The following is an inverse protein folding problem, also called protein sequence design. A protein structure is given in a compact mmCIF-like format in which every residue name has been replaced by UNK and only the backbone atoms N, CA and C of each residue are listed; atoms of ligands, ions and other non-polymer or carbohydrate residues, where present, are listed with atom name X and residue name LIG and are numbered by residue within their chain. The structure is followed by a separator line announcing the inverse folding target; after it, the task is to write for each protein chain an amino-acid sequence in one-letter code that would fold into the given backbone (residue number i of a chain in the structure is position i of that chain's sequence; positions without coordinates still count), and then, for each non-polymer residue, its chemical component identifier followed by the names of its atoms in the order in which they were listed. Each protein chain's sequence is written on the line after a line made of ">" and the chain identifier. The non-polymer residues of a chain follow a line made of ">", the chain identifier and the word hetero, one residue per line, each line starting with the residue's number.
data_IF_133619590859
#
_entry.id   IF_133619590859
#
_cell.length_a   1.000
_cell.length_b   1.000
_cell.length_c   1.000
_cell.angle_alpha   90.00
_cell.angle_beta   90.00
_cell.angle_gamma   90.00
#
_symmetry.space_group_name_H-M   'P 1'
#
loop_
_entity.id
_entity.type
_entity.pdbx_description
1 polymer ?
#
# COMPACT_ATOMS: atom_id res chain seq x y z
N UNK A 1 6.99 5.79 -1.10
CA UNK A 1 8.43 5.50 -1.18
C UNK A 1 8.95 4.01 -1.66
N UNK A 2 8.75 2.80 -0.96
CA UNK A 2 9.52 1.87 -0.83
C UNK A 2 9.28 0.95 -1.91
N UNK A 3 8.35 0.85 -3.01
CA UNK A 3 7.73 0.48 -3.94
C UNK A 3 8.37 0.37 -5.06
N UNK A 4 9.31 1.85 -5.19
CA UNK A 4 10.07 1.99 -6.25
C UNK A 4 11.25 3.45 -5.89
N UNK A 5 11.25 3.94 -4.71
CA UNK A 5 12.17 4.80 -4.72
C UNK A 5 12.95 4.66 -3.37
N UNK A 6 14.28 3.87 -3.42
CA UNK A 6 15.29 3.45 -2.61
C UNK A 6 15.79 4.39 -2.22
N UNK A 7 16.92 4.30 -0.91
CA UNK A 7 17.83 5.16 -0.47
C UNK A 7 19.23 3.83 -0.23
N UNK A 8 20.24 4.41 -1.18
CA UNK A 8 21.72 3.80 -1.99
C UNK A 8 21.96 2.63 -0.42
N UNK A 9 21.58 3.14 1.17
CA UNK A 9 22.22 2.63 2.08
C UNK A 9 21.33 0.99 2.06
N UNK A 10 20.34 0.76 1.36
CA UNK A 10 19.86 -0.15 1.19
C UNK A 10 20.43 -1.68 0.39
N UNK A 11 20.99 -1.02 -0.13
CA UNK A 11 22.31 -2.12 -1.17
C UNK A 11 23.77 -2.19 -0.47
N UNK A 12 24.23 -3.36 0.24
CA UNK A 12 25.12 -3.75 0.66
C UNK A 12 26.03 -5.03 -0.16
N UNK A 13 26.95 -5.28 -0.41
CA UNK A 13 27.55 -6.02 -1.41
C UNK A 13 27.60 -7.07 -0.51
N UNK A 14 28.08 -6.97 0.85
CA UNK A 14 28.54 -8.15 1.75
C UNK A 14 26.97 -8.92 2.23
N UNK A 15 25.65 -8.85 2.13
CA UNK A 15 24.47 -9.67 2.05
C UNK A 15 24.64 -10.78 0.82
N UNK A 16 24.30 -11.79 1.38
CA UNK A 16 23.96 -13.31 0.47
C UNK A 16 22.53 -12.72 -0.51
N UNK A 17 21.42 -12.39 -0.09
CA UNK A 17 20.59 -12.07 -0.47
C UNK A 17 20.05 -10.75 -0.52
N UNK A 18 19.23 -10.11 -1.31
CA UNK A 18 18.46 -8.98 -1.57
C UNK A 18 17.23 -9.06 -2.03
N UNK A 19 15.93 -9.02 -1.25
CA UNK A 19 15.02 -8.88 -1.71
C UNK A 19 14.39 -7.83 -2.29
N UNK A 20 13.60 -7.77 -3.27
CA UNK A 20 13.44 -6.30 -3.84
C UNK A 20 12.06 -6.36 -4.16
N UNK A 21 10.89 -5.34 -3.92
CA UNK A 21 9.55 -5.36 -3.99
C UNK A 21 9.44 -5.35 -5.66
N UNK A 22 10.27 -4.86 -6.48
CA UNK A 22 9.75 -4.74 -8.37
C UNK A 22 11.34 -5.20 -8.63
N UNK A 23 10.79 -4.72 -10.07
CA UNK A 23 11.67 -4.27 -10.86
C UNK A 23 13.19 -3.72 -11.17
N UNK A 24 11.82 -2.57 -10.63
CA UNK A 24 12.90 -1.06 -10.57
C UNK A 24 13.86 -1.14 -9.51
N UNK A 25 13.43 -1.68 -8.42
CA UNK A 25 14.47 -1.94 -7.30
C UNK A 25 15.44 -2.96 -7.76
N UNK A 26 15.36 -3.65 -8.18
CA UNK A 26 16.28 -4.45 -8.75
C UNK A 26 17.07 -4.06 -9.57
N UNK A 27 16.84 -3.46 -10.67
CA UNK A 27 17.54 -2.28 -11.47
C UNK A 27 18.42 -1.45 -10.87
N UNK A 28 17.93 -0.88 -9.72
CA UNK A 28 18.81 0.36 -9.05
C UNK A 28 19.59 -1.26 -7.98
N UNK A 29 19.23 -1.87 -7.24
CA UNK A 29 20.81 -2.94 -6.53
C UNK A 29 21.92 -3.03 -8.09
N UNK A 30 21.41 -3.67 -8.61
CA UNK A 30 22.72 -3.93 -9.76
C UNK A 30 23.56 -2.24 -9.76
N UNK A 31 23.04 -1.35 -9.91
CA UNK A 31 23.64 0.12 -10.44
C UNK A 31 24.42 -0.24 -8.91
N UNK A 32 23.58 -0.14 -7.74
CA UNK A 32 24.45 -0.11 -6.02
C UNK A 32 25.35 -0.97 -6.32
N UNK A 33 25.95 -1.80 -7.51
CA UNK A 33 27.03 -3.23 -7.03
C UNK A 33 26.71 -4.12 -6.42
N UNK A 34 25.22 -4.90 -6.49
CA UNK A 34 25.41 -6.29 -5.97
C UNK A 34 25.00 -6.79 -7.39
N UNK A 35 25.46 -8.07 -7.28
CA UNK A 35 25.46 -9.23 -7.95
C UNK A 35 23.97 -9.74 -8.34
N UNK A 36 24.08 -10.03 -9.64
CA UNK A 36 22.21 -10.87 -10.46
C UNK A 36 22.20 -11.72 -9.31
N UNK A 37 23.08 -12.68 -8.81
CA UNK A 37 23.13 -13.96 -8.01
C UNK A 37 22.44 -13.86 -6.42
N UNK A 38 22.60 -12.29 -6.43
CA UNK A 38 22.05 -11.67 -4.60
C UNK A 38 20.82 -11.26 -5.18
N UNK A 39 20.60 -10.73 -6.28
CA UNK A 39 18.94 -10.24 -6.37
C UNK A 39 17.92 -10.54 -6.83
N UNK A 40 16.90 -11.18 -5.52
CA UNK A 40 15.60 -11.99 -6.03
C UNK A 40 14.57 -11.06 -5.51
N UNK A 41 13.29 -11.05 -6.39
CA UNK A 41 12.47 -9.86 -7.02
C UNK A 41 11.15 -11.03 -6.33
N UNK A 42 10.36 -10.76 -4.91
CA UNK A 42 9.08 -11.12 -4.89
C UNK A 42 7.83 -10.66 -4.20
N UNK A 43 8.03 -9.16 -4.13
CA UNK A 43 7.42 -8.04 -4.15
C UNK A 43 7.65 -7.85 -2.62
N UNK A 44 6.82 -6.65 -2.18
CA UNK A 44 7.32 -6.41 -0.54
C UNK A 44 6.33 -7.36 0.23
N UNK A 45 6.72 -8.57 1.31
CA UNK A 45 6.07 -8.99 1.81
C UNK A 45 4.91 -8.52 2.54
N UNK A 46 4.17 -9.10 2.47
CA UNK A 46 2.78 -8.46 3.29
C UNK A 46 2.28 -9.58 4.31
N UNK A 47 1.94 -9.46 5.42
CA UNK A 47 1.44 -10.50 6.65
C UNK A 47 0.51 -11.45 5.87
N UNK A 48 0.49 -12.56 5.72
CA UNK A 48 -0.10 -14.13 5.23
C UNK A 48 -1.62 -14.02 5.46
N UNK A 49 -1.77 -13.60 6.41
CA UNK A 49 -3.52 -13.47 6.79
C UNK A 49 -3.94 -12.20 5.82
N UNK A 50 -3.46 -11.95 5.71
CA UNK A 50 -4.10 -10.45 4.46
C UNK A 50 -4.65 -10.67 3.44
N UNK A 51 -3.61 -11.34 2.74
CA UNK A 51 -4.31 -11.54 0.86
C UNK A 51 -4.82 -13.65 1.08
N UNK A 52 -5.14 -14.12 2.05
CA UNK A 52 -6.24 -15.00 2.28
C UNK A 52 -7.46 -15.21 2.78
N UNK A 53 -7.93 -13.70 2.82
CA UNK A 53 -9.14 -13.13 3.24
C UNK A 53 -10.04 -13.36 1.58
N UNK A 54 -10.50 -14.29 1.76
CA UNK A 54 -11.85 -14.27 0.83
C UNK A 54 -12.77 -13.36 1.41
N UNK A 55 -13.28 -12.28 0.92
CA UNK A 55 -14.32 -11.30 1.29
C UNK A 55 -15.25 -11.18 0.64
N UNK A 56 -16.71 -11.36 1.07
CA UNK A 56 -17.99 -11.22 0.67
C UNK A 56 -18.09 -9.60 1.25
N UNK A 57 -17.64 -8.70 -0.30
CA UNK A 57 -18.17 -7.31 -0.38
C UNK A 57 -19.11 -6.67 0.70
N UNK A 58 -20.76 -7.88 0.18
CA UNK A 58 -21.64 -7.48 1.16
C UNK A 58 -21.81 -7.36 2.28
N UNK A 59 -21.08 -8.50 2.35
CA UNK A 59 -21.35 -8.98 4.44
C UNK A 59 -20.33 -8.27 4.80
N UNK A 60 -19.02 -7.83 4.35
CA UNK A 60 -18.00 -6.78 5.27
C UNK A 60 -18.98 -5.18 5.20
N UNK A 61 -19.94 -4.90 3.89
CA UNK A 61 -20.44 -3.52 4.29
C UNK A 61 -21.59 -3.63 5.79
N UNK A 62 -21.97 -4.82 5.59
CA UNK A 62 -22.97 -4.81 6.72
C UNK A 62 -22.30 -5.22 7.93
N UNK A 63 -21.29 -5.75 8.14
CA UNK A 63 -20.38 -6.03 9.03
C UNK A 63 -19.51 -4.16 9.63
N UNK A 64 -19.57 -3.55 8.88
CA UNK A 64 -18.81 -2.47 9.36
C UNK A 64 -19.89 -1.10 8.87
N UNK A 65 -20.99 -1.24 8.95
CA UNK A 65 -22.24 -0.49 9.00
C UNK A 65 -22.03 0.99 8.15
N UNK A 66 -21.64 0.11 6.46
CA UNK A 66 -21.32 0.81 5.49
C UNK A 66 -22.41 0.70 4.20
N UNK A 67 -22.91 1.69 4.03
CA UNK A 67 -24.17 1.75 2.85
C UNK A 67 -23.96 0.78 1.69
N UNK A 68 -25.02 0.06 1.56
CA UNK A 68 -24.57 -1.26 0.48
C UNK A 68 -24.31 -0.79 -0.98
N UNK A 69 -25.29 0.66 -1.40
CA UNK A 69 -25.57 1.16 -2.59
C UNK A 69 -24.43 2.24 -3.01
N UNK A 70 -23.88 3.18 -1.92
CA UNK A 70 -23.32 3.84 -2.20
C UNK A 70 -21.57 3.42 -2.33
N UNK A 71 -20.63 4.69 -3.35
CA UNK A 71 -19.68 3.95 -3.01
C UNK A 71 -18.81 3.93 -2.05
N UNK A 72 -17.80 3.94 -1.49
CA UNK A 72 -16.98 3.98 -0.61
C UNK A 72 -15.67 4.13 -0.57
N UNK A 73 -14.62 4.93 0.55
CA UNK A 73 -13.64 5.40 -0.16
C UNK A 73 -12.99 5.25 0.91
N UNK A 74 -11.92 4.60 1.53
CA UNK A 74 -10.72 4.00 2.29
C UNK A 74 -10.09 4.98 2.54
N UNK A 75 -9.89 5.98 3.75
CA UNK A 75 -9.03 6.96 4.25
C UNK A 75 -8.18 6.36 5.40
N UNK A 76 -6.86 6.45 5.22
CA UNK A 76 -5.95 5.73 6.01
C UNK A 76 -4.93 6.80 6.00
N UNK A 77 -4.11 6.42 7.41
CA UNK A 77 -3.05 7.29 7.61
C UNK A 77 -1.49 6.47 7.96
N UNK A 78 -1.70 5.92 7.49
CA UNK A 78 -0.76 4.69 8.62
C UNK A 78 -0.60 3.94 10.08
N UNK A 79 -0.10 3.45 10.42
CA UNK A 79 -0.61 2.97 12.00
C UNK A 79 -0.18 4.11 12.91
N UNK A 80 0.88 5.25 12.61
CA UNK A 80 0.72 6.44 13.16
C UNK A 80 -0.57 7.57 12.97
N UNK A 81 -1.11 7.51 12.18
CA UNK A 81 -2.45 8.63 11.69
C UNK A 81 -1.59 9.65 10.74
N UNK A 82 -0.42 9.43 9.64
CA UNK A 82 0.41 10.65 9.49
C UNK A 82 -0.90 11.20 8.49
N UNK A 83 -0.50 12.30 8.19
CA UNK A 83 -1.04 13.38 7.26
C UNK A 83 -2.17 13.88 8.12
N UNK A 84 -2.70 15.13 6.98
CA UNK A 84 -4.00 15.78 7.26
C UNK A 84 -5.18 14.69 7.10
N UNK A 85 -5.17 14.06 7.34
CA UNK A 85 -6.49 13.40 7.56
C UNK A 85 -7.74 13.79 7.90
N UNK A 86 -8.23 14.42 9.12
CA UNK A 86 -9.28 15.10 9.49
C UNK A 86 -9.57 16.13 8.02
N UNK A 87 -8.95 16.85 7.46
CA UNK A 87 -8.73 17.55 6.29
C UNK A 87 -9.59 17.32 5.46
N UNK A 88 -8.76 15.82 5.07
CA UNK A 88 -8.82 14.96 3.83
C UNK A 88 -10.59 14.43 3.93
N UNK A 89 -11.23 14.35 5.45
CA UNK A 89 -12.05 13.51 5.11
C UNK A 89 -13.51 14.56 5.08
N UNK A 90 -12.97 16.20 5.64
CA UNK A 90 -14.21 17.04 5.65
C UNK A 90 -13.95 17.44 3.92
N UNK A 91 -13.01 17.57 3.07
CA UNK A 91 -13.18 17.86 1.88
C UNK A 91 -14.04 16.91 1.48
N UNK A 92 -13.65 15.39 1.29
CA UNK A 92 -14.28 14.18 1.40
C UNK A 92 -15.78 14.38 1.22
N UNK A 93 -16.34 14.46 2.33
CA UNK A 93 -17.42 14.72 3.20
C UNK A 93 -18.29 16.15 1.89
N UNK A 94 -17.72 17.53 1.86
CA UNK A 94 -18.01 18.72 1.13
C UNK A 94 -18.40 18.05 -0.41
N UNK A 95 -17.29 17.17 -0.97
CA UNK A 95 -17.36 16.98 -2.55
C UNK A 95 -17.95 15.65 -2.76
N UNK A 96 -18.45 14.60 -1.95
CA UNK A 96 -18.98 13.51 -2.02
C UNK A 96 -20.68 13.89 -1.75
N UNK A 97 -20.61 15.04 -0.83
CA UNK A 97 -22.68 15.14 -0.35
C UNK A 97 -23.36 15.35 -1.59
N UNK A 98 -24.13 14.22 -1.79
CA UNK A 98 -24.55 14.44 -3.34
C UNK A 98 -25.90 15.62 -2.51
N UNK A 99 -26.06 16.73 -2.95
CA UNK A 99 -28.14 17.57 -2.11
C UNK A 99 -28.70 16.78 -3.31
N UNK A 100 -28.38 15.55 -3.94
CA UNK A 100 -29.79 15.48 -4.80
C UNK A 100 -30.48 14.48 -4.61
N UNK A 101 -30.46 13.82 -3.76
CA UNK A 101 -31.42 12.92 -2.53
C UNK A 101 -32.23 13.79 -1.88
N UNK A 102 -33.34 14.65 -2.05
CA UNK A 102 -34.27 14.93 -1.57
C UNK A 102 -35.97 15.05 -2.32
#
# INVERSE_FOLDING_TARGET
>A
ADLNTCHRTWFHHGVSRCYCPSKEVAKRALVDGLGDSQIRVFGLPVRPSFPRTIINKDELRKELEIDSELPAVLLMGGGEGMGPVQKTAQALGDSLYNSKEK
#
